data_IF_692925567835
#
_entry.id   IF_692925567835
#
_cell.length_a   1.000
_cell.length_b   1.000
_cell.length_c   1.000
_cell.angle_alpha   90.00
_cell.angle_beta   90.00
_cell.angle_gamma   90.00
#
_symmetry.space_group_name_H-M   'P 1'
#
loop_
_entity.id
_entity.type
_entity.pdbx_description
1 polymer ?
#
# COMPACT_ATOMS: atom_id res chain seq x y z
N UNK A 1 -42.52 38.65 -15.08
CA UNK A 1 -40.90 38.64 -14.76
C UNK A 1 -41.00 38.01 -13.52
N UNK A 2 -41.47 36.79 -12.93
CA UNK A 2 -41.10 36.77 -11.21
C UNK A 2 -41.43 35.24 -11.41
N UNK A 3 -41.89 34.91 -11.75
CA UNK A 3 -42.48 33.07 -12.58
C UNK A 3 -41.32 32.40 -12.91
N UNK A 4 -40.41 33.02 -13.73
CA UNK A 4 -38.88 32.65 -14.22
C UNK A 4 -37.64 32.05 -13.74
N UNK A 5 -37.80 32.70 -12.46
CA UNK A 5 -36.47 32.41 -11.16
C UNK A 5 -36.72 31.75 -10.53
N UNK A 6 -37.80 31.01 -10.26
CA UNK A 6 -38.56 30.33 -9.09
C UNK A 6 -37.97 28.48 -10.16
N UNK A 7 -38.09 28.47 -11.20
CA UNK A 7 -37.96 27.00 -12.11
C UNK A 7 -36.30 26.71 -12.21
N UNK A 8 -35.71 27.82 -12.00
CA UNK A 8 -33.39 27.74 -12.04
C UNK A 8 -33.18 27.25 -11.02
N UNK A 9 -33.61 27.66 -9.97
CA UNK A 9 -33.09 27.79 -8.09
C UNK A 9 -33.46 25.93 -8.07
N UNK A 10 -34.74 25.40 -8.35
CA UNK A 10 -35.21 23.74 -8.27
C UNK A 10 -34.52 22.86 -9.09
N UNK A 11 -33.45 23.20 -10.37
CA UNK A 11 -33.28 22.62 -11.50
C UNK A 11 -31.34 22.39 -10.82
N UNK A 12 -31.20 23.70 -9.88
CA UNK A 12 -29.36 23.36 -9.34
C UNK A 12 -29.53 23.00 -8.25
N UNK A 13 -30.70 22.79 -7.79
CA UNK A 13 -30.83 21.78 -5.94
C UNK A 13 -30.97 20.26 -6.38
N UNK A 14 -31.34 19.79 -7.78
CA UNK A 14 -31.34 18.30 -7.97
C UNK A 14 -30.01 17.79 -8.76
N UNK A 15 -29.18 18.72 -9.24
CA UNK A 15 -27.96 18.25 -9.51
C UNK A 15 -26.67 18.01 -8.78
N UNK A 16 -27.29 18.85 -7.57
CA UNK A 16 -25.99 18.73 -6.57
C UNK A 16 -26.33 17.36 -5.79
N UNK A 17 -27.20 16.81 -5.53
CA UNK A 17 -27.32 15.38 -5.01
C UNK A 17 -26.38 14.26 -5.42
N UNK A 18 -26.36 14.38 -6.97
CA UNK A 18 -25.52 13.05 -7.73
C UNK A 18 -24.37 13.49 -8.10
N UNK A 19 -23.65 14.58 -7.72
CA UNK A 19 -22.12 14.98 -7.60
C UNK A 19 -21.40 14.70 -6.53
N UNK A 20 -21.99 14.34 -5.30
CA UNK A 20 -21.22 14.35 -4.29
C UNK A 20 -21.31 12.56 -3.56
N UNK A 21 -21.78 12.08 -4.49
CA UNK A 21 -22.04 10.39 -4.33
C UNK A 21 -20.47 9.62 -4.50
N UNK A 22 -19.25 10.06 -3.71
CA UNK A 22 -18.48 9.21 -3.11
C UNK A 22 -19.26 8.16 -2.84
N UNK A 23 -19.35 6.86 -3.61
CA UNK A 23 -20.11 5.67 -2.82
C UNK A 23 -18.33 5.15 -1.92
N UNK A 24 -18.50 5.20 -0.68
CA UNK A 24 -17.78 4.77 0.54
C UNK A 24 -17.93 3.25 -0.10
N UNK A 25 -16.94 2.81 -0.30
CA UNK A 25 -16.37 1.48 -0.55
C UNK A 25 -16.42 0.57 0.34
N UNK A 26 -17.42 -0.41 1.43
CA UNK A 26 -17.35 -0.48 2.24
C UNK A 26 -17.55 -2.56 2.67
N UNK A 27 -17.06 -3.43 3.42
CA UNK A 27 -17.13 -4.16 3.48
C UNK A 27 -17.76 -5.03 4.63
N UNK A 28 -18.43 -5.64 4.42
CA UNK A 28 -19.28 -6.42 6.16
C UNK A 28 -18.86 -8.07 5.86
N UNK A 29 -18.35 -8.32 7.36
CA UNK A 29 -18.75 -9.80 7.58
C UNK A 29 -19.54 -10.87 7.08
N UNK A 30 -20.61 -10.10 7.22
CA UNK A 30 -21.90 -11.01 6.27
C UNK A 30 -22.21 -12.21 7.25
N UNK A 31 -21.87 -12.37 8.33
CA UNK A 31 -22.43 -13.26 9.15
C UNK A 31 -20.90 -14.61 8.95
N UNK A 32 -19.88 -14.34 8.84
CA UNK A 32 -18.66 -14.51 8.39
C UNK A 32 -17.74 -14.67 10.10
N UNK A 33 -17.85 -15.63 10.72
CA UNK A 33 -17.21 -15.39 11.85
C UNK A 33 -15.58 -15.16 11.83
N UNK A 34 -15.12 -14.81 12.55
CA UNK A 34 -13.73 -14.56 12.63
C UNK A 34 -13.13 -16.18 12.51
N UNK A 35 -12.30 -16.43 11.84
CA UNK A 35 -11.54 -18.03 11.52
C UNK A 35 -9.98 -17.74 12.59
N UNK A 36 -9.84 -18.68 13.27
CA UNK A 36 -8.60 -18.86 13.89
C UNK A 36 -7.48 -19.07 13.25
N UNK A 37 -7.55 -20.43 11.90
CA UNK A 37 -6.37 -20.29 10.74
C UNK A 37 -5.92 -18.50 10.26
N UNK A 38 -7.17 -17.58 10.06
CA UNK A 38 -6.88 -16.62 9.51
C UNK A 38 -5.70 -15.26 10.43
N UNK A 39 -6.49 -15.83 11.52
CA UNK A 39 -5.70 -14.74 12.55
C UNK A 39 -4.56 -15.64 13.05
N UNK A 40 -4.02 -16.98 13.12
CA UNK A 40 -2.65 -17.48 12.97
C UNK A 40 -2.06 -17.45 11.96
N UNK A 41 -2.13 -16.92 10.29
CA UNK A 41 -1.85 -16.63 9.60
C UNK A 41 -1.01 -14.69 9.47
N UNK A 42 -2.37 -14.45 10.04
CA UNK A 42 -1.79 -12.45 10.81
C UNK A 42 -0.41 -12.90 11.48
N UNK A 43 -0.95 -13.63 12.42
CA UNK A 43 0.35 -14.02 13.99
C UNK A 43 1.69 -13.87 13.33
N UNK A 44 1.79 -14.83 12.29
CA UNK A 44 2.86 -15.35 11.55
C UNK A 44 3.48 -15.00 10.35
N UNK A 45 2.74 -13.80 9.56
CA UNK A 45 2.87 -13.03 8.75
C UNK A 45 3.25 -14.02 7.37
N UNK A 46 1.92 -14.88 7.34
CA UNK A 46 1.85 -15.34 6.19
C UNK A 46 1.35 -14.38 4.87
N UNK A 47 1.49 -15.13 3.55
CA UNK A 47 0.57 -14.04 2.52
C UNK A 47 -0.81 -14.65 2.69
N UNK A 48 -1.19 -16.07 2.98
CA UNK A 48 -2.26 -16.32 2.89
C UNK A 48 -3.37 -15.40 3.40
N UNK A 49 -2.70 -14.46 4.90
CA UNK A 49 -3.63 -13.49 6.03
C UNK A 49 -4.29 -12.92 5.02
N UNK A 50 -3.64 -12.13 3.43
CA UNK A 50 -4.43 -11.56 2.98
C UNK A 50 -5.41 -11.59 2.29
N UNK A 51 -5.56 -13.13 1.72
CA UNK A 51 -7.07 -13.87 0.96
C UNK A 51 -7.84 -14.16 2.09
N UNK A 52 -7.28 -14.46 3.29
CA UNK A 52 -8.73 -15.13 4.05
C UNK A 52 -9.08 -13.94 5.12
N UNK A 53 -8.37 -13.03 4.80
CA UNK A 53 -8.76 -11.49 5.50
C UNK A 53 -10.23 -11.10 4.09
N UNK A 54 -9.83 -11.24 2.73
CA UNK A 54 -10.61 -10.45 2.05
C UNK A 54 -11.82 -11.10 1.72
N UNK A 55 -11.73 -12.55 2.02
CA UNK A 55 -12.72 -13.80 1.80
C UNK A 55 -13.78 -13.02 3.21
N UNK A 56 -13.63 -12.69 4.09
CA UNK A 56 -14.23 -12.27 5.43
C UNK A 56 -14.83 -11.06 5.26
N UNK A 57 -14.19 -9.90 4.84
CA UNK A 57 -14.33 -8.14 4.42
C UNK A 57 -13.94 -8.22 3.48
N UNK A 58 -14.47 -8.18 2.59
CA UNK A 58 -14.58 -8.55 0.86
C UNK A 58 -14.46 -6.68 0.04
N UNK A 59 -12.98 -6.23 0.35
CA UNK A 59 -13.35 -5.02 -0.63
C UNK A 59 -12.85 -4.84 -2.10
N UNK A 60 -12.46 -6.13 -2.51
CA UNK A 60 -12.23 -6.17 -4.11
C UNK A 60 -10.98 -6.29 -4.26
N UNK A 61 -10.39 -6.37 -5.37
CA UNK A 61 -9.20 -6.66 -5.80
C UNK A 61 -8.05 -5.38 -6.25
N UNK A 62 -9.18 -3.83 -5.98
CA UNK A 62 -8.54 -2.74 -6.72
C UNK A 62 -7.99 -2.45 -5.13
N UNK A 63 -8.69 -2.92 -3.96
CA UNK A 63 -7.79 -2.27 -2.47
C UNK A 63 -6.74 -3.11 -2.16
N UNK A 64 -6.57 -2.65 -0.79
CA UNK A 64 -4.91 -2.89 0.02
C UNK A 64 -4.87 -4.85 -0.45
N UNK A 65 -5.96 -5.16 0.35
CA UNK A 65 -5.59 -6.56 0.87
C UNK A 65 -4.77 -7.21 -0.41
N UNK A 66 -5.38 -7.12 -1.84
CA UNK A 66 -5.20 -7.57 -2.90
C UNK A 66 -3.83 -6.83 -3.88
N UNK A 67 -4.29 -5.59 -4.17
CA UNK A 67 -3.79 -4.95 -4.67
C UNK A 67 -1.79 -4.65 -3.87
N UNK A 68 -1.77 -4.68 -2.93
CA UNK A 68 -0.85 -4.37 -2.16
C UNK A 68 -0.41 -5.06 -1.36
N UNK A 69 -0.80 -5.42 -0.13
CA UNK A 69 -0.49 -6.61 0.51
C UNK A 69 -0.16 -7.96 -0.48
N UNK A 70 -1.39 -8.94 -0.48
CA UNK A 70 -0.70 -9.80 -0.86
C UNK A 70 0.24 -10.22 -2.58
N UNK A 71 -0.23 -9.00 -3.24
CA UNK A 71 0.84 -9.03 -4.23
C UNK A 71 2.43 -8.60 -3.33
N UNK A 72 2.49 -8.01 -3.20
CA UNK A 72 3.90 -7.50 -2.42
C UNK A 72 5.04 -8.32 -1.49
N UNK A 73 3.92 -9.08 -0.82
CA UNK A 73 4.05 -10.37 0.32
C UNK A 73 4.48 -11.49 -0.49
N UNK A 74 3.86 -11.82 -1.71
CA UNK A 74 4.31 -12.78 -2.17
C UNK A 74 5.46 -13.02 -3.13
N UNK A 75 5.80 -11.21 -3.17
CA UNK A 75 6.79 -10.26 -4.27
C UNK A 75 8.60 -10.90 -3.44
N UNK A 76 8.26 -10.24 -2.03
CA UNK A 76 8.89 -10.58 -1.01
C UNK A 76 9.31 -12.04 -1.11
N UNK A 77 8.49 -12.60 -0.47
CA UNK A 77 8.61 -14.75 -0.45
C UNK A 77 9.46 -14.63 -1.69
N UNK A 78 9.51 -14.33 -2.89
CA UNK A 78 10.14 -14.88 -4.40
C UNK A 78 11.52 -14.76 -4.51
N UNK A 79 11.42 -13.19 -4.07
CA UNK A 79 13.01 -12.59 -3.94
C UNK A 79 13.48 -12.66 -2.47
N UNK A 80 12.89 -13.49 -1.49
CA UNK A 80 13.69 -14.01 -0.21
C UNK A 80 14.90 -14.14 -0.02
N UNK A 81 15.62 -14.99 -0.90
CA UNK A 81 17.11 -15.73 -0.90
C UNK A 81 17.92 -14.71 -1.26
N UNK A 82 17.29 -13.68 -2.44
CA UNK A 82 18.31 -12.82 -2.61
C UNK A 82 18.64 -11.64 -2.20
N UNK A 83 18.03 -11.48 -0.82
CA UNK A 83 18.28 -10.61 0.35
C UNK A 83 19.74 -10.99 1.36
N UNK A 84 20.91 -10.07 1.63
CA UNK A 84 20.91 -10.32 2.92
C UNK A 84 21.05 -11.58 4.18
N UNK A 85 21.27 -11.54 5.06
CA UNK A 85 20.12 -12.35 5.64
C UNK A 85 19.76 -11.56 6.73
N UNK A 86 20.42 -10.59 7.00
CA UNK A 86 20.28 -9.27 7.68
C UNK A 86 19.06 -8.75 7.24
N UNK A 87 18.48 -9.04 5.43
CA UNK A 87 17.18 -8.51 4.60
C UNK A 87 16.51 -9.68 5.12
N UNK A 88 16.62 -10.73 5.12
CA UNK A 88 15.47 -11.73 4.93
C UNK A 88 15.06 -11.53 6.48
N UNK A 89 15.71 -11.32 7.82
CA UNK A 89 15.25 -11.42 9.05
C UNK A 89 14.43 -9.78 8.90
N UNK A 90 14.56 -8.89 8.67
CA UNK A 90 14.09 -7.83 8.01
C UNK A 90 12.77 -7.86 7.51
N UNK A 91 12.77 -8.89 6.54
CA UNK A 91 11.58 -9.04 5.16
C UNK A 91 10.28 -9.93 6.24
N UNK A 92 10.73 -10.95 7.08
CA UNK A 92 9.99 -11.43 8.19
C UNK A 92 9.57 -10.43 9.27
N UNK A 93 10.18 -10.11 9.81
CA UNK A 93 9.95 -8.83 10.82
C UNK A 93 8.66 -7.60 10.30
N UNK A 94 9.08 -7.36 9.24
CA UNK A 94 8.17 -5.80 9.15
C UNK A 94 6.91 -6.80 8.68
N UNK A 95 6.82 -8.18 7.64
CA UNK A 95 5.62 -8.62 7.60
C UNK A 95 4.73 -9.04 8.38
N UNK A 96 5.15 -9.70 9.47
CA UNK A 96 4.78 -10.11 10.61
C UNK A 96 4.06 -8.65 11.22
N UNK A 97 4.95 -7.93 11.67
CA UNK A 97 4.16 -6.72 12.38
C UNK A 97 3.48 -5.69 11.65
N UNK A 98 3.09 -5.77 10.12
CA UNK A 98 1.75 -5.45 9.23
C UNK A 98 0.95 -6.10 9.85
N UNK A 99 0.83 -7.98 9.28
CA UNK A 99 -0.65 -8.53 9.37
C UNK A 99 -0.83 -8.27 10.83
N UNK A 100 0.04 -8.22 11.86
CA UNK A 100 -0.50 -8.05 13.24
C UNK A 100 -1.29 -7.12 13.58
N UNK A 101 -0.85 -5.95 12.82
CA UNK A 101 -1.27 -4.96 13.09
C UNK A 101 -3.26 -4.85 12.37
N UNK A 102 -3.36 -5.31 11.14
CA UNK A 102 -4.13 -5.30 10.33
C UNK A 102 -5.20 -6.93 11.37
N UNK A 103 -5.03 -7.26 12.20
CA UNK A 103 -5.49 -8.53 13.11
C UNK A 103 -6.83 -7.29 13.71
N UNK A 104 -6.14 -6.10 13.99
CA UNK A 104 -7.38 -5.13 14.76
C UNK A 104 -8.66 -4.64 13.52
N UNK A 105 -8.20 -4.52 12.33
CA UNK A 105 -9.49 -4.32 11.59
C UNK A 105 -9.85 -5.55 10.97
N UNK A 106 -9.26 -7.07 10.76
CA UNK A 106 -10.03 -8.51 10.93
C UNK A 106 -11.54 -8.68 11.80
N UNK A 107 -10.79 -8.12 12.99
CA UNK A 107 -11.64 -8.72 14.00
C UNK A 107 -13.12 -7.70 13.92
N UNK A 108 -13.06 -6.58 13.70
CA UNK A 108 -14.87 -6.25 12.86
C UNK A 108 -15.38 -6.49 11.92
N UNK A 109 -16.61 -6.53 12.40
CA UNK A 109 -17.92 -6.72 10.67
C UNK A 109 -18.16 -5.76 10.71
N UNK A 110 -17.41 -4.88 10.14
CA UNK A 110 -17.85 -3.69 9.21
C UNK A 110 -16.33 -3.14 8.89
N UNK A 111 -15.98 -2.18 8.08
CA UNK A 111 -15.02 -1.75 7.41
C UNK A 111 -14.81 -0.17 6.44
N UNK A 112 -14.84 0.62 6.11
CA UNK A 112 -14.56 1.40 4.86
C UNK A 112 -13.32 0.84 4.32
N UNK A 113 -13.17 0.85 3.02
CA UNK A 113 -12.06 0.41 1.93
C UNK A 113 -10.90 0.84 2.11
N UNK A 114 -11.45 2.29 1.85
CA UNK A 114 -10.63 3.58 1.66
C UNK A 114 -9.98 3.94 2.71
N UNK A 115 -10.52 4.25 3.94
CA UNK A 115 -9.65 4.12 5.19
C UNK A 115 -8.72 2.69 5.92
N UNK A 116 -9.46 1.55 5.09
CA UNK A 116 -8.38 0.53 5.64
C UNK A 116 -7.39 0.86 4.77
N UNK A 117 -7.59 1.15 3.23
CA UNK A 117 -6.24 0.87 2.46
C UNK A 117 -5.01 2.29 2.81
N UNK A 118 -5.84 3.58 3.68
CA UNK A 118 -4.96 4.80 4.27
C UNK A 118 -4.48 3.87 5.21
N UNK A 119 -4.72 3.51 5.93
CA UNK A 119 -4.27 3.24 7.41
C UNK A 119 -3.53 1.84 6.83
N UNK A 120 -3.60 0.83 6.51
CA UNK A 120 -2.38 -0.19 5.99
C UNK A 120 -1.50 0.28 5.44
N UNK A 121 -1.40 1.51 4.47
CA UNK A 121 -0.47 1.72 4.37
C UNK A 121 -0.09 2.78 5.07
N UNK A 122 -0.67 3.55 5.65
CA UNK A 122 0.82 4.17 6.89
C UNK A 122 1.12 3.01 7.97
N UNK A 123 0.63 1.94 8.18
CA UNK A 123 1.45 1.39 8.77
C UNK A 123 2.75 0.98 8.59
N UNK A 124 3.18 0.72 7.31
CA UNK A 124 4.29 0.15 6.79
C UNK A 124 5.93 0.75 7.11
N UNK A 125 5.62 2.43 7.27
CA UNK A 125 6.58 3.08 7.94
C UNK A 125 7.12 3.06 9.31
N UNK A 126 6.39 2.97 10.52
CA UNK A 126 6.59 2.13 11.90
C UNK A 126 7.03 0.85 11.96
N UNK A 127 6.13 -0.39 11.09
CA UNK A 127 6.75 -1.60 10.82
C UNK A 127 8.35 -1.96 9.83
N UNK A 128 8.78 -1.05 9.32
CA UNK A 128 9.51 -1.23 8.78
C UNK A 128 10.71 -0.34 9.44
N UNK A 129 10.32 0.79 10.30
CA UNK A 129 11.51 1.44 10.90
C UNK A 129 11.79 0.35 12.50
N UNK A 130 10.64 -0.42 12.66
CA UNK A 130 10.70 -1.28 14.04
C UNK A 130 11.33 -2.55 13.77
N UNK A 131 11.69 -3.00 12.27
CA UNK A 131 12.44 -3.82 11.89
C UNK A 131 13.64 -3.55 11.73
N UNK A 132 14.43 -2.90 11.57
CA UNK A 132 15.60 -1.91 11.17
C UNK A 132 15.81 -1.54 9.85
N UNK A 133 15.15 -1.38 9.09
CA UNK A 133 14.96 -0.79 7.83
C UNK A 133 16.63 -0.23 7.50
N UNK A 134 16.55 1.20 8.33
CA UNK A 134 17.64 1.85 7.90
C UNK A 134 19.15 0.97 8.10
N UNK A 135 19.38 0.18 8.98
CA UNK A 135 20.38 -1.29 9.06
C UNK A 135 20.65 -2.07 7.42
N UNK A 136 19.42 -2.10 6.63
CA UNK A 136 18.92 -3.29 5.72
C UNK A 136 19.28 -2.46 4.47
N UNK A 137 18.25 -1.26 4.40
CA UNK A 137 18.30 -0.93 2.78
C UNK A 137 19.27 -0.33 1.82
N UNK A 138 20.61 -0.37 2.57
CA UNK A 138 22.10 0.08 2.02
C UNK A 138 22.57 -1.09 1.20
N UNK A 139 22.57 -2.08 1.57
CA UNK A 139 22.96 -3.46 1.35
C UNK A 139 22.05 -4.07 0.32
N UNK A 140 20.77 -4.11 0.12
CA UNK A 140 19.72 -4.65 -0.21
C UNK A 140 19.34 -3.93 -0.55
N UNK A 141 20.03 -2.64 -1.75
CA UNK A 141 18.91 -1.90 -2.61
C UNK A 141 18.50 -1.96 -4.08
N UNK A 142 19.18 -2.84 -4.62
CA UNK A 142 19.51 -3.81 -5.92
C UNK A 142 17.93 -4.27 -5.68
N UNK A 143 17.74 -5.61 -4.78
CA UNK A 143 16.75 -6.29 -4.71
C UNK A 143 15.49 -5.63 -4.23
N UNK A 144 15.06 -4.69 -3.05
CA UNK A 144 14.34 -3.80 -3.14
C UNK A 144 13.79 -2.97 -4.79
N UNK A 145 14.92 -2.98 -5.04
CA UNK A 145 14.72 -2.01 -6.97
C UNK A 145 13.67 -3.34 -7.60
N UNK A 146 14.15 -4.55 -7.27
CA UNK A 146 13.93 -5.71 -8.16
C UNK A 146 12.33 -6.14 -7.74
N UNK A 147 11.51 -5.99 -6.65
CA UNK A 147 10.68 -6.05 -5.64
C UNK A 147 9.45 -5.30 -5.87
N UNK A 148 9.67 -3.98 -6.02
CA UNK A 148 8.95 -2.76 -6.47
C UNK A 148 8.73 -3.21 -7.94
N UNK A 149 7.05 -2.92 -8.37
CA UNK A 149 6.97 -2.76 -9.68
C UNK A 149 7.04 -1.62 -10.06
N UNK A 150 7.51 -0.53 -11.39
CA UNK A 150 7.66 0.71 -11.85
C UNK A 150 6.28 1.10 -12.13
N UNK A 151 5.05 0.10 -12.36
CA UNK A 151 3.95 1.05 -12.32
C UNK A 151 3.15 1.11 -10.64
N UNK A 152 3.52 0.57 -9.80
CA UNK A 152 3.18 0.72 -8.46
C UNK A 152 3.67 1.80 -7.42
N UNK A 153 5.37 1.69 -8.04
CA UNK A 153 5.81 3.49 -7.81
C UNK A 153 5.05 4.45 -8.57
N UNK A 154 5.00 4.37 -9.85
CA UNK A 154 4.78 5.69 -10.49
C UNK A 154 3.35 5.79 -11.28
N UNK A 155 1.87 4.54 -10.49
CA UNK A 155 0.71 4.75 -10.71
C UNK A 155 -0.26 5.42 -9.63
N UNK A 156 -1.63 5.29 -9.95
CA UNK A 156 -2.71 6.03 -9.51
C UNK A 156 -2.53 5.08 -8.25
N UNK A 157 -2.02 6.17 -6.75
CA UNK A 157 -2.41 5.87 -5.63
C UNK A 157 -0.98 5.66 -5.27
N UNK A 158 0.22 5.64 -5.69
CA UNK A 158 1.48 5.70 -5.53
C UNK A 158 1.95 6.93 -4.72
N UNK A 159 1.73 7.95 -4.49
CA UNK A 159 1.92 9.14 -3.89
C UNK A 159 1.76 8.38 -2.20
N UNK A 160 0.41 8.13 -2.09
CA UNK A 160 0.61 7.44 -0.58
C UNK A 160 1.72 7.01 -0.12
N UNK A 161 1.97 5.84 -0.88
CA UNK A 161 3.43 4.74 -0.62
C UNK A 161 4.34 5.85 -0.57
N UNK A 162 4.53 6.29 -1.72
CA UNK A 162 5.89 7.29 -1.53
C UNK A 162 6.27 8.10 -0.64
N UNK A 163 4.78 8.83 -0.27
CA UNK A 163 5.31 10.10 0.69
C UNK A 163 5.66 9.16 2.30
N UNK A 164 5.37 7.77 2.33
CA UNK A 164 5.99 6.79 3.30
C UNK A 164 6.89 6.52 2.83
N UNK A 165 7.61 6.39 2.23
CA UNK A 165 8.97 5.59 1.76
C UNK A 165 10.03 6.69 2.01
N UNK A 166 9.74 8.10 1.28
CA UNK A 166 10.11 9.20 1.80
C UNK A 166 10.57 9.86 3.20
N UNK A 167 9.17 9.67 4.07
CA UNK A 167 9.62 9.73 5.66
C UNK A 167 10.20 8.63 6.04
N UNK A 168 10.67 7.43 5.77
CA UNK A 168 11.26 6.59 6.09
C UNK A 168 12.56 6.49 5.70
N UNK A 169 12.90 7.06 4.64
CA UNK A 169 14.33 7.51 4.20
C UNK A 169 14.95 8.83 4.62
N UNK A 170 13.95 9.74 5.28
CA UNK A 170 14.26 11.32 6.09
C UNK A 170 14.75 10.51 7.48
N UNK A 171 14.18 9.48 8.02
CA UNK A 171 14.45 9.44 9.48
C UNK A 171 15.70 7.93 9.34
N UNK A 172 16.43 7.56 8.58
CA UNK A 172 17.43 6.67 8.21
C UNK A 172 18.55 7.84 7.71
N UNK A 173 18.65 8.87 7.97
CA UNK A 173 19.97 9.37 7.82
C UNK A 173 20.40 9.92 6.03
N UNK A 174 20.49 10.95 5.74
CA UNK A 174 21.45 11.28 4.45
C UNK A 174 21.99 10.38 3.65
N UNK A 175 22.84 9.74 4.28
CA UNK A 175 23.28 8.30 3.33
C UNK A 175 23.29 7.27 3.24
N UNK A 176 21.98 7.03 3.74
CA UNK A 176 21.32 5.57 3.65
C UNK A 176 20.23 5.75 2.49
N UNK A 177 19.43 7.22 2.43
CA UNK A 177 18.57 7.91 1.16
C UNK A 177 19.76 7.98 -0.05
N UNK A 178 20.95 8.46 0.52
CA UNK A 178 21.67 9.20 -1.03
C UNK A 178 22.14 7.69 -1.49
N UNK A 179 22.71 6.86 -0.99
CA UNK A 179 22.74 5.13 -1.77
C UNK A 179 21.58 4.72 -2.27
N UNK A 180 20.22 4.81 -2.04
CA UNK A 180 19.06 4.19 -1.99
C UNK A 180 18.55 4.94 -3.74
N UNK A 181 19.17 6.52 -3.44
CA UNK A 181 18.75 7.32 -4.42
C UNK A 181 18.94 7.05 -5.43
N UNK A 182 20.55 7.25 -5.43
CA UNK A 182 21.83 7.20 -6.35
C UNK A 182 21.85 5.94 -7.12
N UNK A 183 21.49 4.87 -6.55
CA UNK A 183 20.78 3.29 -7.43
C UNK A 183 19.83 3.32 -8.15
N UNK A 184 18.99 4.13 -7.45
CA UNK A 184 17.25 4.34 -8.36
C UNK A 184 17.53 4.91 -9.40
N UNK A 185 17.99 6.38 -9.28
CA UNK A 185 18.55 7.34 -10.21
C UNK A 185 19.01 7.02 -11.59
N UNK A 186 20.56 5.61 -11.44
CA UNK A 186 20.97 5.14 -11.90
C UNK A 186 20.69 4.10 -13.00
N UNK A 187 19.56 3.52 -12.61
CA UNK A 187 18.90 2.31 -12.62
C UNK A 187 17.48 2.83 -13.90
N UNK A 188 16.93 3.97 -13.34
CA UNK A 188 16.06 4.74 -13.94
C UNK A 188 16.47 5.74 -15.14
N UNK A 189 17.53 6.12 -15.30
CA UNK A 189 18.60 6.74 -16.07
C UNK A 189 17.90 6.43 -17.44
N UNK A 190 18.26 4.73 -18.08
CA UNK A 190 17.61 4.29 -19.35
C UNK A 190 16.35 4.32 -19.43
N UNK A 191 15.29 4.92 -18.80
CA UNK A 191 13.79 4.85 -18.84
C UNK A 191 13.71 6.50 -19.46
N UNK A 192 14.91 7.41 -19.32
CA UNK A 192 15.12 9.17 -19.46
C UNK A 192 15.09 8.91 -20.85
N UNK A 193 16.05 7.85 -21.40
CA UNK A 193 15.97 7.83 -22.99
C UNK A 193 15.08 7.78 -23.52
N UNK A 194 14.01 6.64 -22.89
CA UNK A 194 12.78 6.33 -23.53
C UNK A 194 11.98 7.08 -23.85
N UNK A 195 11.40 7.95 -22.61
CA UNK A 195 10.47 9.19 -22.20
C UNK A 195 11.02 10.43 -23.45
N UNK A 196 12.10 10.67 -22.90
CA UNK A 196 13.17 11.74 -23.86
C UNK A 196 13.02 12.26 -25.22
N UNK A 197 11.46 12.31 -25.59
CA UNK A 197 11.55 12.60 -27.03
C UNK A 197 12.65 13.77 -27.76
N UNK A 198 13.20 13.45 -28.39
CA UNK A 198 14.06 14.22 -29.19
C UNK A 198 13.09 15.80 -29.61
N UNK A 199 13.39 16.93 -28.36
CA UNK A 199 12.95 17.94 -29.03
C UNK A 199 14.00 18.65 -29.84
N UNK A 200 14.00 18.46 -31.59
CA UNK A 200 14.56 19.01 -32.26
C UNK A 200 14.37 20.71 -32.74
#
# INVERSE_FOLDING_TARGET
MKVLLVAMVIFVAKANAWFFRNSETTATADGRGIDDGCEAFGEAGSCEFFDCFEQRLPCGRDFYMQRYGNNYCNRFNTFMESFTEAGQEFLVNSQQCVTRRLLEYYRRDYINCHDLEHDAIAMIGPCYMESGFCDIIGDNTEQFIEVFEFNDLFGSGSAKLWRELLGLARQCGGRSLANFMSTTASRLSPLRSFFGGDKK
#
